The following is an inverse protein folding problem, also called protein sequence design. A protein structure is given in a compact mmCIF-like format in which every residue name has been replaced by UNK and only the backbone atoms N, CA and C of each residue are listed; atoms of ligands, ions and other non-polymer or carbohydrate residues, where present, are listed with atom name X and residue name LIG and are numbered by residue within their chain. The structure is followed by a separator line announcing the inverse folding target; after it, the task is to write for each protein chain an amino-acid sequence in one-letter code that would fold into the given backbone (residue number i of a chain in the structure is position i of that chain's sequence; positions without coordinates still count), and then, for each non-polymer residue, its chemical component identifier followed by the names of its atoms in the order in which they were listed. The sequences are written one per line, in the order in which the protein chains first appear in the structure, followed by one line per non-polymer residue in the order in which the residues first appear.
data_IF_828245384224
#
_entry.id   IF_828245384224
#
_cell.length_a   1.000
_cell.length_b   1.000
_cell.length_c   1.000
_cell.angle_alpha   90.00
_cell.angle_beta   90.00
_cell.angle_gamma   90.00
#
_symmetry.space_group_name_H-M   'P 1'
#
loop_
_entity.id
_entity.type
_entity.pdbx_description
1 polymer ?
#
# COMPACT_ATOMS: atom_id res chain seq x y z
N UNK A 1 20.22 5.62 16.89
CA UNK A 1 20.82 4.08 15.43
C UNK A 1 19.03 4.52 14.51
N UNK A 2 19.35 4.89 13.25
CA UNK A 2 18.45 4.50 12.31
C UNK A 2 18.71 3.03 11.88
N UNK A 3 16.77 2.43 12.17
CA UNK A 3 17.01 0.94 11.96
C UNK A 3 17.06 0.78 10.14
N UNK A 4 17.99 0.34 10.18
CA UNK A 4 18.59 -0.34 8.68
C UNK A 4 17.62 -0.77 7.86
N UNK A 5 16.17 -1.11 8.41
CA UNK A 5 15.99 -2.00 7.00
C UNK A 5 13.75 -1.72 7.59
N UNK A 6 13.83 -0.97 7.93
CA UNK A 6 12.49 -0.10 7.88
C UNK A 6 12.31 0.04 6.23
N UNK A 7 11.79 -0.34 5.59
CA UNK A 7 11.23 0.05 3.78
C UNK A 7 10.18 0.96 3.60
N UNK A 8 10.02 2.61 3.64
CA UNK A 8 8.96 3.45 3.72
C UNK A 8 7.96 2.90 2.13
N UNK A 9 7.14 2.40 2.43
CA UNK A 9 5.93 2.61 0.62
C UNK A 9 4.81 3.64 0.98
N UNK A 10 4.92 4.27 -0.23
CA UNK A 10 3.92 5.35 -0.18
C UNK A 10 2.61 4.55 -1.34
N UNK A 11 1.28 4.74 -0.41
CA UNK A 11 0.49 3.67 -0.82
C UNK A 11 -0.55 4.93 -1.21
N UNK A 12 -1.28 5.10 -2.39
CA UNK A 12 -2.38 5.90 -2.97
C UNK A 12 -3.79 4.98 -1.97
N UNK A 13 -4.44 5.77 -1.46
CA UNK A 13 -5.93 5.16 -0.70
C UNK A 13 -6.69 5.80 -1.47
N UNK A 14 -7.93 5.46 -1.85
CA UNK A 14 -9.21 6.21 -1.98
C UNK A 14 -10.11 5.06 -1.32
N UNK A 15 -11.37 5.91 -1.12
CA UNK A 15 -12.80 5.62 -0.79
C UNK A 15 -13.48 5.55 -1.77
N UNK A 16 -14.50 4.30 -2.23
CA UNK A 16 -15.38 4.80 -3.48
C UNK A 16 -16.80 4.37 -2.77
N UNK A 17 -17.51 5.23 -3.40
CA UNK A 17 -19.27 4.92 -2.43
C UNK A 17 -19.33 3.34 -1.75
N UNK A 18 -18.91 2.86 -2.37
CA UNK A 18 -18.99 1.12 -1.93
C UNK A 18 -18.40 0.34 -1.59
N UNK A 19 -16.83 0.78 -1.67
CA UNK A 19 -15.42 0.06 -1.63
C UNK A 19 -14.45 1.25 -1.77
N UNK A 20 -13.11 0.29 -1.08
CA UNK A 20 -12.11 1.17 -0.53
C UNK A 20 -10.99 0.26 -2.22
N UNK A 21 -10.34 1.29 -2.58
CA UNK A 21 -9.16 1.50 -3.67
C UNK A 21 -7.75 1.66 -2.83
N UNK A 22 -6.52 0.67 -3.47
CA UNK A 22 -5.41 0.94 -2.81
C UNK A 22 -4.28 0.78 -4.03
N UNK A 23 -3.55 1.67 -4.21
CA UNK A 23 -2.19 1.30 -5.20
C UNK A 23 -0.96 1.64 -4.25
N UNK A 24 0.00 1.11 -4.90
CA UNK A 24 1.35 1.32 -4.77
C UNK A 24 1.85 2.16 -5.60
N UNK A 25 2.36 3.17 -4.82
CA UNK A 25 2.90 4.91 -5.60
C UNK A 25 3.97 4.42 -6.72
N UNK A 26 4.18 4.54 -7.46
CA UNK A 26 5.52 4.55 -9.10
C UNK A 26 5.01 2.55 -9.22
N UNK A 27 4.24 1.76 -8.89
CA UNK A 27 4.15 0.26 -9.62
C UNK A 27 2.55 0.41 -9.80
N UNK A 28 1.73 0.51 -10.50
CA UNK A 28 0.16 0.75 -10.87
C UNK A 28 -0.60 -0.72 -10.91
N UNK A 29 0.68 -1.58 -11.15
CA UNK A 29 0.42 -2.99 -11.36
C UNK A 29 -0.10 -3.71 -9.76
N UNK A 30 0.36 -2.93 -9.07
CA UNK A 30 0.15 -3.77 -7.81
C UNK A 30 -1.16 -2.51 -7.36
N UNK A 31 -2.49 -2.83 -7.71
CA UNK A 31 -3.71 -2.50 -7.12
C UNK A 31 -4.42 -2.99 -6.28
N UNK A 32 -5.20 -3.01 -5.64
CA UNK A 32 -6.79 -3.87 -4.64
C UNK A 32 -7.35 -3.18 -4.44
N UNK A 33 -8.70 -3.52 -4.35
CA UNK A 33 -10.01 -3.09 -3.75
C UNK A 33 -10.47 -4.68 -2.46
N UNK A 34 -11.13 -3.27 -2.07
CA UNK A 34 -11.58 -4.34 -0.73
C UNK A 34 -12.80 -3.08 0.05
N UNK A 35 -13.91 -3.72 0.74
CA UNK A 35 -14.71 -3.54 1.64
C UNK A 35 -14.08 -2.42 2.38
N UNK A 36 -13.26 -2.07 2.97
CA UNK A 36 -12.46 -1.54 4.26
C UNK A 36 -11.43 -1.11 3.49
N UNK A 37 -10.80 0.28 4.65
CA UNK A 37 -9.27 0.66 4.53
C UNK A 37 -8.31 -0.32 4.76
N UNK A 38 -8.52 -0.91 5.97
CA UNK A 38 -7.67 -1.69 6.45
C UNK A 38 -7.35 -3.15 5.66
N UNK A 39 -8.69 -3.32 4.99
CA UNK A 39 -8.56 -4.34 4.26
C UNK A 39 -7.52 -4.36 2.72
N UNK A 40 -7.76 -3.33 2.35
CA UNK A 40 -6.93 -2.72 1.29
C UNK A 40 -5.68 -2.89 1.45
N UNK A 41 -5.29 -1.67 2.75
CA UNK A 41 -3.58 -2.14 3.35
C UNK A 41 -3.42 -3.24 3.72
N UNK A 42 -4.11 -4.08 4.07
CA UNK A 42 -3.67 -5.96 4.42
C UNK A 42 -2.91 -6.74 2.84
N UNK A 43 -3.78 -6.20 2.22
CA UNK A 43 -3.63 -6.71 0.97
C UNK A 43 -2.26 -6.29 0.13
N UNK A 44 -2.23 -4.99 -0.09
CA UNK A 44 -0.72 -4.50 -0.42
C UNK A 44 0.36 -4.73 0.54
N UNK A 45 0.00 -5.11 1.67
CA UNK A 45 1.40 -5.66 2.54
C UNK A 45 1.61 -6.94 2.29
N UNK A 46 0.07 -7.66 1.86
CA UNK A 46 0.96 -9.66 1.59
C UNK A 46 1.55 -9.19 0.02
N UNK A 47 1.09 -8.03 -1.02
CA UNK A 47 2.00 -8.02 -2.66
C UNK A 47 3.73 -7.58 -1.93
N UNK A 48 3.51 -6.81 -0.83
CA UNK A 48 5.03 -6.38 -1.06
C UNK A 48 5.94 -7.70 0.24
N UNK A 49 5.36 -8.38 0.78
CA UNK A 49 5.51 -9.87 1.45
C UNK A 49 5.91 -10.95 0.22
N UNK A 50 5.29 -10.64 -0.58
CA UNK A 50 5.14 -11.97 -1.83
C UNK A 50 6.83 -11.18 -2.67
N UNK A 51 6.37 -9.77 -2.66
CA UNK A 51 7.91 -9.22 -3.84
C UNK A 51 9.00 -9.07 -2.71
N UNK A 52 9.06 -9.51 -1.53
CA UNK A 52 10.02 -9.60 -0.46
C UNK A 52 10.31 -10.95 -0.44
N UNK A 53 10.28 -12.05 -0.67
CA UNK A 53 9.74 -13.25 -1.04
C UNK A 53 10.77 -13.47 -2.35
N UNK A 54 10.31 -13.27 -3.51
CA UNK A 54 11.37 -12.65 -4.35
C UNK A 54 12.51 -12.31 -4.90
N UNK A 55 13.12 -11.62 -3.68
CA UNK A 55 14.30 -11.27 -3.55
C UNK A 55 14.26 -9.51 -4.10
N UNK A 56 13.00 -9.24 -4.19
CA UNK A 56 12.70 -7.33 -4.59
C UNK A 56 13.21 -6.59 -3.72
N UNK A 57 12.66 -7.02 -2.22
CA UNK A 57 13.13 -6.40 -0.89
C UNK A 57 13.37 -7.19 -0.17
N UNK A 58 14.98 -6.44 0.67
CA UNK A 58 15.75 -7.01 1.69
C UNK A 58 14.64 -8.12 2.80
N UNK A 59 15.18 -9.02 2.66
CA UNK A 59 14.30 -9.77 3.71
C UNK A 59 13.81 -9.63 5.01
N UNK A 60 14.56 -8.69 5.71
CA UNK A 60 14.25 -8.04 7.00
C UNK A 60 13.24 -6.89 6.80
N UNK A 61 13.16 -6.81 5.32
CA UNK A 61 12.33 -5.34 5.28
C UNK A 61 10.87 -5.39 6.21
N UNK A 62 10.87 -4.09 7.00
CA UNK A 62 9.94 -4.01 7.67
C UNK A 62 8.99 -2.63 6.90
N UNK A 63 7.53 -3.30 6.64
CA UNK A 63 7.05 -2.37 5.65
C UNK A 63 6.01 -1.37 6.13
N UNK A 64 6.48 0.26 6.41
CA UNK A 64 5.27 1.04 6.67
C UNK A 64 4.96 1.78 5.82
N UNK A 65 3.50 0.92 6.04
CA UNK A 65 2.92 2.07 5.15
C UNK A 65 2.56 3.62 5.57
N UNK A 66 3.60 4.51 4.44
CA UNK A 66 2.97 6.03 4.53
C UNK A 66 2.19 6.28 3.95
N UNK A 67 1.10 6.96 4.12
CA UNK A 67 -0.24 6.98 3.81
C UNK A 67 0.02 8.50 2.91
N UNK A 68 -0.39 8.44 1.52
CA UNK A 68 -0.35 9.08 0.73
C UNK A 68 -1.36 9.63 -0.44
N UNK A 69 -1.92 10.45 -0.34
CA UNK A 69 -3.04 11.53 -1.45
C UNK A 69 -4.35 11.03 -1.48
N UNK A 70 -5.82 11.80 -0.77
CA UNK A 70 -6.80 11.41 -0.65
C UNK A 70 -7.20 12.64 -2.23
N UNK A 71 -7.61 12.50 -2.91
CA UNK A 71 -8.13 13.52 -4.01
C UNK A 71 -8.75 13.45 -3.59
N UNK A 72 -9.53 15.39 -3.38
CA UNK A 72 -10.67 15.75 -3.38
C UNK A 72 -12.12 15.24 -3.72
N UNK A 73 -13.24 15.15 -2.99
CA UNK A 73 -14.23 14.94 -3.21
C UNK A 73 -14.79 15.38 -4.53
N UNK A 74 -15.13 14.40 -5.36
CA UNK A 74 -15.95 14.35 -6.74
C UNK A 74 -17.02 15.05 -6.14
N UNK A 75 -17.32 15.84 -6.02
CA UNK A 75 -18.64 16.73 -5.69
C UNK A 75 -19.76 15.83 -6.91
N UNK A 76 -20.46 15.68 -6.56
CA UNK A 76 -21.55 14.77 -7.17
C UNK A 76 -23.39 14.94 -7.11
#
# INVERSE_FOLDING_TARGET
MRNRNIVEIRVAIRQYKNYWWACLFGKPDIEVTGPTEEDVKSQIRDHLYEQQSLGQYPPKAVFEIMYVYRPPRLNH
#
